data_IF_268691658968
#
_entry.id   IF_268691658968
#
_cell.length_a   1.000
_cell.length_b   1.000
_cell.length_c   1.000
_cell.angle_alpha   90.00
_cell.angle_beta   90.00
_cell.angle_gamma   90.00
#
_symmetry.space_group_name_H-M   'P 1'
#
loop_
_entity.id
_entity.type
_entity.pdbx_description
1 polymer ?
#
# COMPACT_ATOMS: atom_id res chain seq x y z
N UNK A 1 -9.52 -13.85 14.36
CA UNK A 1 -10.20 -12.70 13.34
C UNK A 1 -9.78 -12.82 12.34
N UNK A 2 -9.66 -12.79 10.91
CA UNK A 2 -9.24 -12.44 9.82
C UNK A 2 -9.84 -10.95 9.72
N UNK A 3 -8.53 -10.12 9.94
CA UNK A 3 -8.90 -8.68 10.05
C UNK A 3 -7.86 -8.27 8.29
N UNK A 4 -8.34 -7.24 7.70
CA UNK A 4 -7.33 -6.52 6.52
C UNK A 4 -7.79 -5.03 6.92
N UNK A 5 -6.46 -4.41 6.66
CA UNK A 5 -6.23 -3.26 6.66
C UNK A 5 -5.64 -2.62 5.53
N UNK A 6 -6.31 -1.52 5.40
CA UNK A 6 -5.85 -1.03 3.97
C UNK A 6 -5.42 0.51 4.45
N UNK A 7 -4.22 0.83 3.69
CA UNK A 7 -3.94 2.38 4.37
C UNK A 7 -3.76 2.92 2.64
N UNK A 8 -4.02 3.94 2.91
CA UNK A 8 -4.03 5.15 1.68
C UNK A 8 -3.32 5.99 1.45
N UNK A 9 -1.94 6.58 0.97
CA UNK A 9 -1.73 7.71 1.21
C UNK A 9 -1.41 9.13 0.13
N UNK A 10 -2.16 9.67 0.33
CA UNK A 10 -2.27 10.69 -0.65
C UNK A 10 -0.84 12.46 -0.13
N UNK A 11 -0.28 12.83 -1.58
CA UNK A 11 -0.28 12.78 -2.89
C UNK A 11 1.04 12.70 -2.99
N UNK A 12 1.77 11.40 -4.36
CA UNK A 12 0.74 10.49 -4.76
C UNK A 12 -0.25 9.53 -4.24
N UNK A 13 -1.06 9.16 -4.77
CA UNK A 13 -1.79 8.35 -4.26
C UNK A 13 -1.21 6.94 -4.12
N UNK A 14 -1.41 6.10 -3.00
CA UNK A 14 -0.64 4.59 -3.01
C UNK A 14 -1.67 4.29 -2.13
N UNK A 15 -1.65 2.94 -2.58
CA UNK A 15 -2.74 2.48 -1.61
C UNK A 15 -2.28 0.84 -1.30
N UNK A 16 -1.90 0.32 -0.15
CA UNK A 16 -1.39 -1.00 0.55
C UNK A 16 -2.19 -1.43 1.10
N UNK A 17 -2.59 -2.89 0.67
CA UNK A 17 -3.71 -3.91 1.49
C UNK A 17 -2.80 -5.00 2.14
N UNK A 18 -3.24 -5.07 3.60
CA UNK A 18 -2.16 -6.00 4.76
C UNK A 18 -3.70 -6.61 5.40
N UNK A 19 -2.84 -7.92 5.32
CA UNK A 19 -4.02 -8.53 5.93
C UNK A 19 -4.36 -10.02 5.42
N UNK A 20 -5.78 -10.75 5.86
CA UNK A 20 -6.09 -11.93 5.19
C UNK A 20 -5.81 -12.10 3.68
N UNK A 21 -6.09 -13.35 2.76
CA UNK A 21 -6.36 -13.25 1.47
C UNK A 21 -7.60 -13.00 1.08
N UNK A 22 -7.54 -11.69 0.68
CA UNK A 22 -8.55 -11.35 -0.73
C UNK A 22 -8.54 -12.11 -1.84
N UNK A 23 -9.46 -12.22 -2.58
CA UNK A 23 -9.42 -12.73 -3.78
C UNK A 23 -9.18 -12.11 -5.02
N UNK A 24 -8.18 -12.59 -6.07
CA UNK A 24 -7.59 -12.24 -7.00
C UNK A 24 -8.74 -11.14 -7.77
N UNK A 25 -9.95 -12.12 -8.12
CA UNK A 25 -10.45 -10.83 -8.90
C UNK A 25 -10.92 -9.85 -8.04
N UNK A 26 -11.05 -9.37 -6.80
CA UNK A 26 -11.60 -8.29 -6.12
C UNK A 26 -10.05 -7.18 -6.26
N UNK A 27 -9.21 -8.19 -6.06
CA UNK A 27 -7.34 -6.94 -6.65
C UNK A 27 -8.24 -6.48 -7.77
N UNK A 28 -8.22 -7.18 -8.98
CA UNK A 28 -7.92 -7.26 -10.37
C UNK A 28 -9.30 -6.25 -10.37
N UNK A 29 -10.25 -5.79 -9.82
CA UNK A 29 -11.13 -4.67 -9.90
C UNK A 29 -11.33 -3.83 -9.57
N UNK A 30 -10.17 -4.13 -8.05
CA UNK A 30 -9.81 -2.55 -7.51
C UNK A 30 -8.47 -1.88 -8.37
N UNK A 31 -7.97 -2.47 -8.80
CA UNK A 31 -6.82 -2.51 -9.82
C UNK A 31 -7.23 -1.88 -11.15
N UNK A 32 -8.38 -1.83 -11.83
CA UNK A 32 -9.41 -1.33 -12.95
C UNK A 32 -9.84 -0.23 -12.39
N UNK A 33 -10.31 -0.09 -11.19
CA UNK A 33 -11.03 1.00 -10.41
C UNK A 33 -10.37 2.30 -9.96
N UNK A 34 -9.56 1.91 -9.48
CA UNK A 34 -8.86 3.16 -8.46
C UNK A 34 -7.85 3.86 -9.48
N UNK A 35 -7.56 4.03 -10.42
CA UNK A 35 -6.83 5.11 -11.07
C UNK A 35 -8.05 5.51 -12.20
N UNK A 36 -9.59 5.70 -12.31
CA UNK A 36 -10.78 6.66 -12.37
C UNK A 36 -11.20 7.00 -11.72
N UNK A 37 -10.68 7.14 -10.19
CA UNK A 37 -11.33 7.77 -8.62
C UNK A 37 -10.33 9.29 -8.67
N UNK A 38 -9.30 9.35 -9.53
CA UNK A 38 -8.11 10.30 -9.37
C UNK A 38 -8.57 11.53 -9.80
N UNK A 39 -8.34 13.11 -9.01
CA UNK A 39 -9.16 14.21 -9.61
C UNK A 39 -7.72 14.74 -10.48
N UNK A 40 -6.84 13.88 -10.97
CA UNK A 40 -6.23 15.12 -12.03
C UNK A 40 -6.21 15.24 -13.36
N UNK A 41 -6.19 16.32 -13.90
CA UNK A 41 -6.60 17.08 -14.56
C UNK A 41 -6.68 16.41 -16.35
N UNK A 42 -5.01 15.70 -16.22
CA UNK A 42 -4.84 15.44 -17.20
C UNK A 42 -4.35 13.77 -17.49
N UNK A 43 -4.57 12.66 -17.90
CA UNK A 43 -4.30 10.89 -17.81
C UNK A 43 -2.32 11.42 -18.13
N UNK A 44 -1.95 11.08 -16.95
CA UNK A 44 -0.14 10.94 -16.84
C UNK A 44 -0.08 9.29 -17.26
N UNK A 45 -0.74 8.89 -17.37
CA UNK A 45 -0.43 7.26 -17.72
C UNK A 45 -0.28 6.97 -19.15
N UNK A 46 0.84 6.74 -20.17
CA UNK A 46 0.60 6.34 -21.22
C UNK A 46 -0.16 5.04 -21.28
N UNK A 47 -0.90 5.16 -22.84
CA UNK A 47 -1.98 4.35 -23.14
C UNK A 47 -0.93 2.77 -22.63
N UNK A 48 -1.22 1.78 -21.75
CA UNK A 48 -0.68 0.73 -22.00
C UNK A 48 0.13 0.40 -20.66
N UNK A 49 0.07 1.61 -19.94
CA UNK A 49 0.72 1.57 -19.06
C UNK A 49 -0.13 1.88 -17.27
N UNK A 50 -1.27 0.67 -17.42
CA UNK A 50 -2.20 0.76 -16.01
C UNK A 50 -1.39 0.23 -14.58
N UNK A 51 -1.47 1.33 -13.72
CA UNK A 51 -0.88 0.87 -12.78
C UNK A 51 -1.58 -0.76 -12.03
N UNK A 52 -0.89 -1.62 -11.38
CA UNK A 52 -0.74 -3.04 -11.04
C UNK A 52 -0.69 -2.89 -9.39
N UNK A 53 -1.62 -3.79 -8.79
CA UNK A 53 -1.07 -3.79 -7.50
C UNK A 53 0.21 -5.33 -7.44
N UNK A 54 0.96 -4.93 -6.73
CA UNK A 54 2.47 -5.57 -6.49
C UNK A 54 2.37 -6.46 -5.51
N UNK A 55 2.16 -7.79 -5.64
CA UNK A 55 2.31 -8.66 -4.13
C UNK A 55 3.94 -8.56 -3.79
N UNK A 56 3.73 -8.27 -2.46
CA UNK A 56 4.70 -8.25 -1.76
C UNK A 56 4.72 -9.43 -0.71
N UNK A 57 5.42 -10.82 -0.82
CA UNK A 57 5.56 -11.56 0.54
C UNK A 57 6.71 -10.98 1.07
N UNK A 58 6.59 -10.87 2.64
CA UNK A 58 7.40 -10.02 3.66
C UNK A 58 8.64 -10.96 3.61
N UNK A 59 9.34 -10.12 2.81
CA UNK A 59 10.82 -10.23 2.83
C UNK A 59 11.60 -8.75 2.07
N UNK A 60 12.67 -8.18 3.19
CA UNK A 60 13.12 -6.45 2.44
C UNK A 60 12.18 -5.42 2.61
N UNK A 61 12.30 -4.69 3.39
CA UNK A 61 13.14 -3.67 4.05
C UNK A 61 13.32 -2.22 2.63
N UNK A 62 12.96 -1.21 2.82
CA UNK A 62 12.93 -0.06 1.75
C UNK A 62 14.06 0.02 1.59
N UNK A 63 14.75 0.01 -0.02
CA UNK A 63 15.21 0.21 -0.83
C UNK A 63 15.25 1.77 -1.84
N UNK A 64 15.71 3.29 -1.07
CA UNK A 64 15.72 4.07 -1.63
C UNK A 64 16.82 3.52 -3.17
N UNK A 65 16.56 3.89 -4.32
CA UNK A 65 17.12 3.76 -5.18
C UNK A 65 18.02 5.20 -5.41
N UNK A 66 19.00 5.67 -4.76
CA UNK A 66 19.92 6.39 -5.06
C UNK A 66 21.51 5.78 -5.55
N UNK A 67 22.00 6.01 -6.67
CA UNK A 67 23.56 6.03 -6.96
C UNK A 67 23.87 5.36 -7.14
N UNK A 68 23.90 4.48 -8.18
CA UNK A 68 25.84 3.81 -8.36
C UNK A 68 26.87 5.01 -8.29
N UNK A 69 28.02 4.33 -7.99
CA UNK A 69 29.56 4.54 -7.98
C UNK A 69 30.21 3.75 -6.81
N UNK A 70 30.45 3.12 -6.42
CA UNK A 70 31.87 2.09 -6.17
C UNK A 70 32.91 3.59 -5.82
N UNK A 71 33.44 2.99 -4.05
CA UNK A 71 34.82 2.34 -3.82
C UNK A 71 35.07 2.44 -2.62
N UNK A 72 35.77 1.20 -2.03
CA UNK A 72 36.76 1.93 -1.03
C UNK A 72 36.50 0.67 0.15
N UNK A 73 37.43 -0.55 0.57
CA UNK A 73 37.68 -1.44 1.13
C UNK A 73 37.65 -0.69 2.37
N UNK A 74 37.10 -1.53 3.66
CA UNK A 74 37.79 -2.02 5.08
C UNK A 74 37.62 -2.69 6.07
N UNK A 75 38.00 -3.85 6.89
CA UNK A 75 37.57 -4.76 7.55
C UNK A 75 37.48 -4.27 9.14
N UNK A 76 36.88 -4.60 9.77
CA UNK A 76 37.41 -5.52 11.21
C UNK A 76 35.42 -6.21 11.72
N UNK A 77 35.98 -7.39 12.33
CA UNK A 77 35.69 -7.87 13.25
C UNK A 77 35.23 -7.91 15.12
N UNK A 78 34.09 -7.34 15.27
CA UNK A 78 34.10 -7.39 17.15
C UNK A 78 32.87 -8.11 17.25
N UNK A 79 33.06 -8.73 18.64
CA UNK A 79 32.22 -9.41 19.08
C UNK A 79 30.93 -8.72 19.91
N UNK A 80 29.76 -8.97 19.51
CA UNK A 80 28.89 -8.62 20.93
C UNK A 80 27.38 -9.58 20.52
N UNK A 81 27.55 -10.54 21.15
CA UNK A 81 26.36 -11.55 21.20
C UNK A 81 24.85 -11.27 21.27
N UNK A 82 24.42 -10.36 20.37
CA UNK A 82 22.82 -10.13 20.75
C UNK A 82 21.96 -11.24 19.62
N UNK A 83 21.31 -11.60 21.19
CA UNK A 83 20.16 -12.39 21.09
C UNK A 83 19.33 -12.38 20.33
N UNK A 84 19.14 -12.65 18.70
CA UNK A 84 18.12 -12.38 18.13
C UNK A 84 17.16 -13.58 17.93
N UNK A 85 16.09 -13.34 18.90
CA UNK A 85 14.99 -14.40 18.96
C UNK A 85 14.30 -14.48 17.68
N UNK A 86 14.16 -15.77 17.56
CA UNK A 86 13.33 -16.16 16.49
C UNK A 86 11.79 -15.84 16.08
N UNK A 87 12.23 -14.42 15.21
CA UNK A 87 10.37 -13.99 15.23
C UNK A 87 10.13 -14.77 13.74
N UNK A 88 9.45 -15.50 14.15
CA UNK A 88 8.58 -16.42 13.29
C UNK A 88 7.53 -15.49 11.93
N UNK A 89 8.68 -14.98 11.31
CA UNK A 89 8.22 -14.28 10.21
C UNK A 89 7.43 -14.92 9.14
N UNK A 90 6.04 -15.33 9.83
CA UNK A 90 5.34 -15.20 8.99
C UNK A 90 5.17 -14.03 8.09
N UNK A 91 5.62 -13.65 7.34
CA UNK A 91 5.71 -12.44 6.61
C UNK A 91 3.92 -12.31 6.22
N UNK A 92 3.29 -11.61 6.48
CA UNK A 92 1.96 -10.91 5.74
C UNK A 92 2.10 -10.49 4.53
N UNK A 93 0.99 -11.11 3.79
CA UNK A 93 1.17 -11.13 1.73
C UNK A 93 0.58 -9.81 2.01
N UNK A 94 0.96 -8.16 1.22
CA UNK A 94 0.74 -7.41 1.29
C UNK A 94 0.33 -6.92 0.00
N UNK A 95 -0.98 -6.66 -0.49
CA UNK A 95 -0.75 -5.89 -2.21
C UNK A 95 -0.91 -4.20 -2.18
N UNK A 96 -0.07 -4.05 -3.18
CA UNK A 96 0.32 -2.59 -3.05
C UNK A 96 0.28 -1.91 -4.46
N UNK A 97 -0.27 -0.53 -4.56
CA UNK A 97 -0.39 -0.31 -5.99
C UNK A 97 0.12 1.64 -5.91
N UNK A 98 0.46 1.69 -6.68
CA UNK A 98 1.18 3.23 -6.62
C UNK A 98 0.55 3.72 -7.95
N UNK A 99 -0.46 4.99 -7.75
CA UNK A 99 -0.95 5.50 -9.03
C UNK A 99 0.06 6.10 -9.04
N UNK A 100 1.24 6.94 -9.14
CA UNK A 100 2.58 7.55 -9.46
C UNK A 100 2.18 9.19 -9.64
N UNK A 101 1.95 9.61 -11.00
CA UNK A 101 2.08 11.24 -11.18
C UNK A 101 -0.03 11.54 -11.45
N UNK A 102 -0.59 10.31 -10.55
CA UNK A 102 -1.54 10.92 -10.16
C UNK A 102 -2.01 11.82 -8.82
N UNK A 103 -3.01 12.55 -8.77
CA UNK A 103 -3.43 13.47 -8.18
C UNK A 103 -4.66 13.21 -7.14
N UNK A 104 -5.07 13.20 -5.72
CA UNK A 104 -6.30 13.46 -5.37
C UNK A 104 -6.39 14.37 -4.23
N UNK A 105 -7.84 15.26 -5.02
CA UNK A 105 -8.42 16.35 -4.04
C UNK A 105 -9.39 15.35 -3.25
N UNK A 106 -9.68 16.28 -2.46
CA UNK A 106 -10.79 15.60 -1.26
C UNK A 106 -11.83 14.75 -1.94
N UNK A 107 -12.65 15.19 -3.51
CA UNK A 107 -13.58 14.29 -3.78
C UNK A 107 -12.65 13.04 -4.24
N UNK A 108 -11.55 13.29 -5.00
CA UNK A 108 -11.22 11.76 -5.28
C UNK A 108 -10.85 10.62 -4.27
N UNK A 109 -10.25 11.09 -2.66
CA UNK A 109 -10.03 10.75 -1.80
C UNK A 109 -11.35 10.00 -1.38
N UNK A 110 -12.21 10.55 -1.42
CA UNK A 110 -13.68 9.96 -1.03
C UNK A 110 -14.22 9.16 -2.01
N UNK A 111 -13.78 9.31 -3.23
CA UNK A 111 -14.26 8.29 -3.86
C UNK A 111 -13.44 6.96 -3.85
N UNK A 112 -11.83 7.13 -3.85
CA UNK A 112 -11.10 5.73 -3.83
C UNK A 112 -11.43 5.30 -2.41
N UNK A 113 -11.81 5.88 -1.65
CA UNK A 113 -12.61 5.59 -0.30
C UNK A 113 -13.88 4.50 -0.36
N UNK A 114 -14.43 4.89 -0.91
CA UNK A 114 -15.72 4.37 -1.42
C UNK A 114 -15.44 2.86 -2.06
N UNK A 115 -15.01 3.03 -3.22
CA UNK A 115 -14.69 2.39 -3.97
C UNK A 115 -13.81 0.76 -3.36
N UNK A 116 -12.96 1.17 -2.56
CA UNK A 116 -12.03 0.07 -1.51
C UNK A 116 -13.21 -0.50 -0.19
N UNK A 117 -14.16 0.28 -0.13
CA UNK A 117 -15.31 -0.08 0.77
C UNK A 117 -16.35 -0.82 0.21
N UNK A 118 -16.70 -0.33 -0.85
CA UNK A 118 -17.32 -1.52 -1.81
C UNK A 118 -16.86 -2.63 -2.25
N UNK A 119 -15.91 -2.74 -2.56
CA UNK A 119 -15.09 -4.48 -3.00
C UNK A 119 -15.02 -5.14 -1.97
N UNK A 120 -14.74 -4.59 -0.82
CA UNK A 120 -14.50 -5.10 0.26
C UNK A 120 -15.58 -5.73 1.07
N UNK A 121 -16.52 -5.10 0.81
CA UNK A 121 -18.15 -5.42 1.10
C UNK A 121 -18.59 -6.38 0.77
N UNK A 122 -18.32 -6.51 -0.89
CA UNK A 122 -18.81 -7.78 -1.07
C UNK A 122 -18.00 -8.56 -1.47
N UNK A 123 -16.58 -8.93 -0.50
CA UNK A 123 -15.93 -9.95 -0.15
C UNK A 123 -16.29 -10.57 1.27
N UNK A 124 -16.78 -9.94 1.80
CA UNK A 124 -17.86 -10.23 3.09
C UNK A 124 -17.03 -9.35 4.61
N UNK A 125 -16.15 -8.25 4.75
CA UNK A 125 -15.65 -7.62 5.07
C UNK A 125 -16.28 -6.35 5.17
N UNK A 126 -16.50 -5.94 6.50
CA UNK A 126 -17.32 -4.99 7.47
C UNK A 126 -15.85 -3.96 7.85
N UNK A 127 -16.24 -2.79 7.29
CA UNK A 127 -15.51 -1.62 8.25
C UNK A 127 -15.87 -1.23 9.65
N UNK A 128 -14.94 -1.36 10.16
CA UNK A 128 -14.70 -1.51 11.82
C UNK A 128 -14.31 -0.31 12.67
N UNK A 129 -12.95 0.55 11.80
CA UNK A 129 -12.70 1.77 12.53
C UNK A 129 -11.99 2.40 11.08
N UNK A 130 -11.24 3.66 11.02
CA UNK A 130 -10.98 4.44 10.07
C UNK A 130 -9.86 5.58 10.97
N UNK A 131 -8.89 5.76 10.49
CA UNK A 131 -7.86 6.60 11.46
C UNK A 131 -7.14 6.79 10.12
N UNK A 132 -7.06 8.51 10.33
CA UNK A 132 -6.65 9.25 9.36
C UNK A 132 -5.45 10.44 10.09
N UNK A 133 -4.04 10.16 9.68
CA UNK A 133 -3.17 11.06 9.66
C UNK A 133 -2.76 12.47 9.05
N UNK A 134 -2.20 13.37 9.35
CA UNK A 134 -1.78 14.07 8.40
C UNK A 134 -0.24 14.53 8.92
N UNK A 135 0.62 13.95 7.91
CA UNK A 135 2.34 14.22 8.25
C UNK A 135 2.74 15.57 8.24
N UNK A 136 3.78 15.68 8.73
CA UNK A 136 4.26 16.86 8.64
C UNK A 136 5.09 16.95 7.56
N UNK A 137 4.96 16.23 6.49
CA UNK A 137 5.22 16.39 5.29
C UNK A 137 4.33 16.45 4.18
N UNK A 138 2.98 17.00 4.75
CA UNK A 138 1.43 17.26 4.14
C UNK A 138 0.80 15.85 3.51
N UNK A 139 1.36 14.94 3.78
CA UNK A 139 1.06 13.45 3.63
C UNK A 139 -0.06 13.27 4.63
N UNK A 140 -1.61 13.18 3.23
CA UNK A 140 -2.42 12.35 4.36
C UNK A 140 -2.22 10.94 3.77
N UNK A 141 -2.48 10.14 5.52
CA UNK A 141 -2.66 8.85 5.63
C UNK A 141 -3.82 8.39 6.18
N UNK A 142 -4.46 7.92 5.85
CA UNK A 142 -5.61 7.31 5.95
C UNK A 142 -6.05 5.74 5.81
N UNK A 143 -5.60 5.07 7.20
CA UNK A 143 -6.51 3.45 7.29
C UNK A 143 -7.50 3.12 7.24
N UNK A 144 -8.17 2.42 6.42
CA UNK A 144 -9.29 1.61 6.56
C UNK A 144 -9.24 0.26 7.22
N UNK A 145 -10.03 0.11 8.48
CA UNK A 145 -9.90 -0.93 9.23
C UNK A 145 -11.09 -1.99 8.79
N UNK A 146 -10.67 -3.48 8.31
CA UNK A 146 -11.94 -4.20 8.14
C UNK A 146 -12.13 -5.88 8.59
N UNK A 147 -13.05 -6.10 9.21
CA UNK A 147 -13.01 -7.12 9.76
C UNK A 147 -13.85 -8.29 9.21
N UNK A 148 -14.29 -9.63 9.47
CA UNK A 148 -15.20 -10.64 8.62
C UNK A 148 -16.78 -9.90 9.24
N UNK A 149 -17.90 -9.64 8.46
CA UNK A 149 -18.90 -8.80 9.00
C UNK A 149 -19.79 -10.08 9.66
#
# INVERSE_FOLDING_TARGET
MPNVIVTCVFNPPTISIQGTSIRQDTIEALQRALPKQTTTSLPSQRPGESAKFLLTSGGATGGRIEGGADTGAHSNQDDSAAVKGEANNKGYNSWHIDLGQHYCDQKGRSMIFLVIMEALEEEGFALRGTHTVVTEKEKDVTRLIFSRA
#
